data_IF_005738889636
#
_entry.id   IF_005738889636
#
_cell.length_a   1.000
_cell.length_b   1.000
_cell.length_c   1.000
_cell.angle_alpha   90.00
_cell.angle_beta   90.00
_cell.angle_gamma   90.00
#
_symmetry.space_group_name_H-M   'P 1'
#
loop_
_entity.id
_entity.type
_entity.pdbx_description
1 polymer ?
#
# COMPACT_ATOMS: atom_id res chain seq x y z
N UNK A 1 5.30 -24.81 3.80
CA UNK A 1 5.85 -22.95 3.56
C UNK A 1 7.24 -23.14 4.68
N UNK A 2 8.04 -22.45 3.59
CA UNK A 2 9.39 -22.66 4.34
C UNK A 2 9.63 -21.29 5.34
N UNK A 3 10.43 -21.61 5.96
CA UNK A 3 10.41 -20.78 7.68
C UNK A 3 11.21 -18.94 7.01
N UNK A 4 11.46 -18.93 5.95
CA UNK A 4 12.09 -17.52 5.57
C UNK A 4 10.82 -17.10 4.69
N UNK A 5 9.86 -17.62 4.14
CA UNK A 5 8.73 -16.81 3.84
C UNK A 5 7.56 -16.31 4.73
N UNK A 6 7.89 -17.30 6.03
CA UNK A 6 6.88 -16.47 7.20
C UNK A 6 7.90 -15.88 7.99
N UNK A 7 8.95 -15.40 7.94
CA UNK A 7 9.93 -14.41 8.54
C UNK A 7 9.73 -13.27 7.44
N UNK A 8 9.89 -13.16 6.69
CA UNK A 8 9.59 -11.95 4.96
C UNK A 8 8.11 -11.16 5.49
N UNK A 9 7.07 -12.36 5.32
CA UNK A 9 6.21 -12.09 5.83
C UNK A 9 6.00 -11.08 7.45
N UNK A 10 6.40 -11.61 8.23
CA UNK A 10 6.54 -10.75 9.47
C UNK A 10 7.13 -9.58 9.76
N UNK A 11 8.51 -9.60 9.27
CA UNK A 11 9.00 -8.06 9.02
C UNK A 11 8.11 -6.86 7.94
N UNK A 12 7.11 -7.55 7.38
CA UNK A 12 6.26 -6.48 6.24
C UNK A 12 5.16 -5.77 6.77
N UNK A 13 4.63 -6.03 8.40
CA UNK A 13 3.69 -5.19 9.33
C UNK A 13 2.58 -5.51 8.89
N UNK A 14 1.80 -6.23 8.65
CA UNK A 14 0.73 -6.61 8.23
C UNK A 14 -0.39 -6.61 8.97
N UNK A 15 -0.95 -4.86 9.30
CA UNK A 15 -1.76 -4.93 10.00
C UNK A 15 -3.00 -5.63 9.97
N UNK A 16 -3.57 -6.24 8.99
CA UNK A 16 -4.98 -6.70 8.99
C UNK A 16 -4.53 -8.47 9.41
N UNK A 17 -5.39 -8.75 10.90
CA UNK A 17 -5.53 -9.84 11.57
C UNK A 17 -6.09 -10.84 10.28
N UNK A 18 -6.83 -10.27 9.73
CA UNK A 18 -7.34 -11.67 8.54
C UNK A 18 -6.91 -12.22 6.97
N UNK A 19 -6.17 -10.96 7.03
CA UNK A 19 -5.00 -11.25 5.74
C UNK A 19 -3.77 -12.39 6.59
N UNK A 20 -3.49 -12.14 7.52
CA UNK A 20 -2.41 -12.84 7.90
C UNK A 20 -2.89 -14.29 7.97
N UNK A 21 -4.43 -14.51 8.46
CA UNK A 21 -4.93 -15.95 8.64
C UNK A 21 -5.15 -16.42 7.29
N UNK A 22 -5.15 -15.44 6.18
CA UNK A 22 -5.53 -16.16 4.44
C UNK A 22 -3.80 -16.29 4.13
N UNK A 23 -2.65 -15.91 4.48
CA UNK A 23 -1.52 -16.34 4.46
C UNK A 23 -0.58 -17.18 4.68
N UNK A 24 -1.24 -17.57 6.29
CA UNK A 24 -1.17 -18.67 7.06
C UNK A 24 -1.79 -20.08 6.85
N UNK A 25 -2.69 -20.19 5.91
CA UNK A 25 -3.82 -20.80 6.01
C UNK A 25 -2.79 -22.60 5.27
N UNK A 26 -2.81 -23.43 6.23
CA UNK A 26 -2.21 -24.82 5.98
C UNK A 26 -2.26 -25.19 4.13
N UNK A 27 -3.49 -25.06 4.15
CA UNK A 27 -4.25 -26.04 2.54
C UNK A 27 -4.12 -24.83 1.54
N UNK A 28 -3.02 -23.96 1.16
CA UNK A 28 -3.09 -22.83 0.33
C UNK A 28 -2.45 -23.57 -0.82
N UNK A 29 -3.07 -23.48 -2.10
CA UNK A 29 -2.60 -23.98 -3.38
C UNK A 29 -1.47 -22.56 -3.36
N UNK A 30 0.01 -23.70 -4.35
CA UNK A 30 0.67 -23.12 -4.64
C UNK A 30 0.68 -21.86 -5.18
N UNK A 31 -0.43 -22.08 -6.55
CA UNK A 31 -0.98 -20.97 -7.50
C UNK A 31 -1.49 -19.83 -6.62
N UNK A 32 -2.61 -20.27 -5.67
CA UNK A 32 -3.04 -18.63 -4.93
C UNK A 32 -2.01 -18.47 -4.21
N UNK A 33 -1.15 -18.88 -3.88
CA UNK A 33 -0.31 -18.24 -2.99
C UNK A 33 1.21 -17.01 -3.35
N UNK A 34 1.08 -17.48 -5.21
CA UNK A 34 1.91 -16.66 -5.98
C UNK A 34 0.78 -15.30 -6.22
N UNK A 35 -0.17 -16.02 -6.46
CA UNK A 35 -1.36 -14.81 -7.00
C UNK A 35 -1.52 -14.04 -5.67
N UNK A 36 -1.37 -14.15 -4.57
CA UNK A 36 -1.74 -13.31 -3.07
C UNK A 36 -0.75 -12.63 -3.33
N UNK A 37 1.08 -12.94 -3.41
CA UNK A 37 2.09 -12.03 -3.28
C UNK A 37 2.11 -11.11 -4.07
N UNK A 38 1.76 -11.80 -5.45
CA UNK A 38 1.84 -10.57 -6.55
C UNK A 38 0.71 -9.26 -6.13
N UNK A 39 -0.68 -9.85 -6.15
CA UNK A 39 -1.19 -8.43 -5.40
C UNK A 39 -1.01 -7.50 -4.35
N UNK A 40 -0.12 -8.27 -3.35
CA UNK A 40 0.57 -7.40 -2.33
C UNK A 40 2.17 -7.00 -2.85
N UNK A 41 2.73 -7.15 -3.50
CA UNK A 41 3.97 -6.28 -4.74
C UNK A 41 2.90 -5.47 -5.04
N UNK A 42 2.12 -5.80 -6.15
CA UNK A 42 1.36 -4.51 -6.72
C UNK A 42 0.63 -3.41 -5.52
N UNK A 43 0.82 -3.88 -4.31
CA UNK A 43 -0.40 -3.16 -3.45
C UNK A 43 1.03 -1.96 -2.98
N UNK A 44 2.36 -2.55 -2.51
CA UNK A 44 3.18 -2.08 -2.45
C UNK A 44 3.99 -1.09 -3.11
N UNK A 45 3.74 -1.12 -4.57
CA UNK A 45 4.32 -0.20 -5.55
C UNK A 45 3.42 0.63 -6.20
N UNK A 46 2.08 0.32 -5.77
CA UNK A 46 0.94 1.30 -5.74
C UNK A 46 1.33 2.51 -5.09
N UNK A 47 1.56 2.00 -3.35
CA UNK A 47 1.60 2.68 -2.51
C UNK A 47 2.81 3.77 -2.78
N UNK A 48 3.92 3.60 -3.07
CA UNK A 48 4.92 3.58 -3.23
C UNK A 48 4.92 4.60 -4.62
N UNK A 49 4.42 4.47 -5.71
CA UNK A 49 3.90 5.28 -6.88
C UNK A 49 3.61 6.78 -6.94
N UNK A 50 1.97 6.47 -5.95
CA UNK A 50 0.91 6.95 -6.00
C UNK A 50 0.73 7.91 -4.70
N UNK A 51 0.73 7.46 -3.82
CA UNK A 51 1.14 8.09 -2.53
C UNK A 51 2.06 8.66 -2.00
N UNK A 52 3.31 8.29 -2.49
CA UNK A 52 4.63 9.26 -2.05
C UNK A 52 5.48 9.55 -3.37
N UNK A 53 5.76 8.63 -4.45
CA UNK A 53 6.83 9.44 -5.07
C UNK A 53 6.35 10.16 -5.97
N UNK A 54 5.32 10.23 -6.84
CA UNK A 54 4.53 10.99 -7.81
C UNK A 54 3.76 12.11 -7.06
N UNK A 55 3.53 12.43 -5.91
CA UNK A 55 2.70 13.51 -5.22
C UNK A 55 3.69 13.77 -4.41
N UNK A 56 5.38 13.24 -4.44
CA UNK A 56 5.95 14.46 -4.09
C UNK A 56 6.65 15.33 -4.95
N UNK A 57 7.62 14.43 -6.66
CA UNK A 57 7.58 14.88 -7.62
C UNK A 57 6.60 15.93 -8.29
N UNK A 58 5.16 15.83 -7.99
CA UNK A 58 4.38 17.33 -8.38
C UNK A 58 4.01 18.26 -7.36
N UNK A 59 4.57 17.74 -6.07
CA UNK A 59 4.20 19.12 -5.23
C UNK A 59 5.58 19.61 -5.39
N UNK A 60 6.36 18.98 -5.12
CA UNK A 60 7.91 20.21 -5.13
C UNK A 60 8.26 21.00 -7.06
N UNK A 61 8.05 20.25 -7.68
CA UNK A 61 7.62 20.81 -9.14
C UNK A 61 6.78 21.96 -9.19
N UNK A 62 5.29 22.04 -8.60
CA UNK A 62 4.18 22.65 -8.57
C UNK A 62 4.53 24.07 -7.64
N UNK A 63 5.29 23.53 -6.23
CA UNK A 63 5.74 24.60 -5.25
C UNK A 63 6.63 25.29 -6.36
N UNK A 64 7.55 24.89 -6.38
CA UNK A 64 8.98 25.34 -7.44
C UNK A 64 8.17 26.76 -8.70
N UNK A 65 7.44 26.10 -9.28
CA UNK A 65 6.87 27.07 -10.24
C UNK A 65 5.91 28.19 -9.92
N UNK A 66 5.42 27.60 -9.01
CA UNK A 66 4.12 28.86 -8.24
C UNK A 66 4.16 29.01 -7.09
N UNK A 67 5.20 28.84 -6.36
CA UNK A 67 5.35 29.71 -4.88
C UNK A 67 6.58 29.96 -4.12
N UNK A 68 7.42 30.19 -5.15
CA UNK A 68 8.66 30.65 -5.11
C UNK A 68 8.97 31.36 -4.07
N UNK A 69 8.35 32.47 -4.89
CA UNK A 69 8.16 33.94 -4.16
C UNK A 69 7.70 33.87 -2.04
N UNK A 70 6.52 32.85 -2.47
CA UNK A 70 6.60 32.81 -0.71
C UNK A 70 7.18 32.01 0.34
N UNK A 71 7.05 32.40 1.95
CA UNK A 71 7.65 32.39 2.87
C UNK A 71 7.82 30.77 2.51
N UNK A 72 9.34 30.58 3.11
CA UNK A 72 9.43 28.81 3.49
C UNK A 72 8.20 28.47 4.17
N UNK A 73 7.98 28.77 5.11
CA UNK A 73 6.48 27.98 6.03
C UNK A 73 6.01 27.69 4.88
N UNK A 74 4.98 28.54 4.20
CA UNK A 74 3.70 28.30 3.27
C UNK A 74 4.29 27.17 2.42
N UNK A 75 5.75 27.09 1.96
CA UNK A 75 5.93 25.80 0.73
C UNK A 75 5.94 25.08 1.37
N UNK A 76 6.90 24.77 2.75
CA UNK A 76 6.72 23.60 3.12
C UNK A 76 5.17 23.05 3.72
N UNK A 77 4.60 24.17 4.39
CA UNK A 77 2.88 23.23 4.28
C UNK A 77 2.47 23.37 3.24
N UNK A 78 2.73 24.00 2.08
CA UNK A 78 1.80 23.07 1.19
C UNK A 78 2.28 21.38 0.78
N UNK A 79 3.03 21.30 0.74
CA UNK A 79 4.12 20.30 0.05
C UNK A 79 3.31 19.16 1.37
N UNK A 80 3.28 19.68 2.60
CA UNK A 80 2.80 18.46 3.57
C UNK A 80 1.42 18.04 3.99
N UNK A 81 0.88 19.56 2.85
CA UNK A 81 -0.96 19.33 2.81
C UNK A 81 -0.80 18.68 1.91
N UNK A 82 -0.05 18.80 0.72
CA UNK A 82 -0.40 17.54 -0.42
C UNK A 82 -0.17 15.95 -0.29
N UNK A 83 1.26 16.07 0.48
CA UNK A 83 1.30 14.56 0.56
C UNK A 83 0.88 13.97 1.35
N UNK A 84 -0.06 14.74 2.83
CA UNK A 84 -0.66 14.39 3.17
C UNK A 84 -1.96 13.25 2.72
N UNK A 85 -2.86 14.74 2.09
CA UNK A 85 -4.14 14.31 1.27
C UNK A 85 -4.29 13.30 -0.25
N UNK A 86 -2.83 13.55 -0.48
CA UNK A 86 -2.47 12.24 -1.35
C UNK A 86 -2.25 10.93 -0.43
N UNK A 87 -1.70 10.76 0.21
CA UNK A 87 -1.21 9.02 0.98
C UNK A 87 -2.88 9.17 1.50
N UNK A 88 -3.45 9.98 2.24
CA UNK A 88 -5.11 9.30 2.76
C UNK A 88 -5.81 8.77 1.37
N UNK A 89 -5.74 9.35 0.30
CA UNK A 89 -6.94 9.04 -0.53
C UNK A 89 -6.07 7.35 -1.55
N UNK A 90 -4.66 8.02 -1.90
CA UNK A 90 -4.43 6.39 -2.27
C UNK A 90 -4.58 5.76 -1.41
N UNK A 91 -4.08 5.58 0.08
CA UNK A 91 -4.02 4.45 1.07
C UNK A 91 -5.88 4.08 1.26
N UNK A 92 -6.43 4.72 1.01
CA UNK A 92 -8.42 4.37 1.03
C UNK A 92 -8.80 3.41 -0.07
N UNK A 93 -8.05 4.09 -1.64
CA UNK A 93 -8.34 3.57 -3.09
C UNK A 93 -7.56 2.33 -3.05
N UNK A 94 -6.49 2.10 -2.81
CA UNK A 94 -5.01 1.01 -2.45
C UNK A 94 -5.66 -0.15 -2.07
N UNK A 95 -6.08 0.12 -0.26
CA UNK A 95 -6.71 -0.91 0.33
C UNK A 95 -7.93 -1.34 -0.40
N UNK A 96 -9.01 -0.66 -0.52
CA UNK A 96 -10.31 -1.06 -0.97
C UNK A 96 -9.65 -1.76 -2.25
N UNK A 97 -8.86 -1.76 -4.00
CA UNK A 97 -8.81 -2.35 -4.71
C UNK A 97 -8.04 -3.94 -4.24
N UNK A 98 -7.21 -3.61 -3.07
CA UNK A 98 -6.57 -5.11 -1.74
C UNK A 98 -7.60 -5.55 -1.84
N UNK A 99 -8.60 -4.97 -1.07
CA UNK A 99 -9.78 -5.70 -0.28
C UNK A 99 -10.49 -6.76 -0.66
N UNK A 100 -11.06 -5.86 -2.37
CA UNK A 100 -11.45 -6.28 -3.40
C UNK A 100 -11.52 -7.98 -3.99
N UNK A 101 -9.70 -7.84 -4.40
CA UNK A 101 -9.12 -9.08 -4.92
C UNK A 101 -9.15 -10.23 -3.89
N UNK A 102 -8.56 -9.56 -2.58
CA UNK A 102 -8.67 -10.73 -1.51
C UNK A 102 -10.28 -11.11 -1.19
N UNK A 103 -10.66 -10.70 -1.18
CA UNK A 103 -11.90 -10.81 -0.73
C UNK A 103 -12.51 -12.62 -1.08
N UNK A 104 -12.71 -12.73 -2.72
CA UNK A 104 -12.70 -14.27 -2.93
C UNK A 104 -12.09 -15.53 -2.58
N UNK A 105 -11.22 -15.06 -1.79
CA UNK A 105 -10.00 -16.30 -1.47
C UNK A 105 -10.33 -16.21 0.32
N UNK A 106 -10.97 -15.23 0.81
CA UNK A 106 -11.54 -15.40 2.54
C UNK A 106 -12.69 -16.63 2.12
N UNK A 107 -13.52 -16.43 1.18
CA UNK A 107 -14.17 -17.03 0.84
C UNK A 107 -14.21 -18.46 0.55
N UNK A 108 -13.22 -18.88 -0.03
CA UNK A 108 -12.34 -19.87 -0.89
C UNK A 108 -12.27 -20.85 0.64
N UNK A 109 -11.58 -20.14 1.30
CA UNK A 109 -10.95 -20.70 2.52
C UNK A 109 -11.51 -20.44 3.85
N UNK A 110 -12.53 -20.23 3.66
CA UNK A 110 -13.86 -20.07 4.84
C UNK A 110 -12.90 -19.33 6.10
N UNK A 111 -12.04 -18.43 5.66
CA UNK A 111 -11.44 -17.33 6.91
C UNK A 111 -12.47 -16.27 6.90
N UNK A 112 -12.38 -16.68 9.22
CA UNK A 112 -13.79 -15.48 9.25
C UNK A 112 -12.87 -14.58 9.97
#
# INVERSE_FOLDING_TARGET
MSRVQKDRLLKLGLKEKKLIRLLYHKDLSEEDTIFLNTIYEEKQYLHFTYALALPCMIALSTNYALFRQNSKWMQVGYVAVIGLSTHLYCNSKVNNRFYNLTQPFFKKYEIN
#
